data_IF_895977726703
#
_entry.id   IF_895977726703
#
_cell.length_a   1.000
_cell.length_b   1.000
_cell.length_c   1.000
_cell.angle_alpha   90.00
_cell.angle_beta   90.00
_cell.angle_gamma   90.00
#
_symmetry.space_group_name_H-M   'P 1'
#
loop_
_entity.id
_entity.type
_entity.pdbx_description
1 polymer ?
#
# COMPACT_ATOMS: atom_id res chain seq x y z
N UNK A 1 -13.50 -21.69 -82.20
CA UNK A 1 -12.59 -22.80 -80.84
C UNK A 1 -11.76 -22.20 -79.82
N UNK A 2 -10.05 -22.07 -80.25
CA UNK A 2 -9.90 -21.31 -78.99
C UNK A 2 -9.81 -20.46 -78.76
N UNK A 3 -10.23 -19.36 -79.17
CA UNK A 3 -10.64 -18.03 -77.73
C UNK A 3 -11.24 -18.41 -76.51
N UNK A 4 -12.54 -19.21 -76.98
CA UNK A 4 -13.66 -19.94 -75.78
C UNK A 4 -12.65 -20.19 -74.57
N UNK A 5 -11.33 -21.00 -74.75
CA UNK A 5 -10.24 -21.84 -73.92
C UNK A 5 -9.70 -20.68 -73.13
N UNK A 6 -9.39 -19.93 -73.75
CA UNK A 6 -8.45 -18.59 -72.85
C UNK A 6 -9.35 -18.04 -72.16
N UNK A 7 -10.32 -17.59 -72.55
CA UNK A 7 -11.06 -17.07 -71.57
C UNK A 7 -11.60 -17.61 -70.43
N UNK A 8 -11.93 -19.47 -70.24
CA UNK A 8 -12.45 -19.88 -69.60
C UNK A 8 -10.96 -20.23 -68.74
N UNK A 9 -9.86 -20.19 -68.83
CA UNK A 9 -8.95 -20.77 -68.73
C UNK A 9 -8.49 -19.07 -67.81
N UNK A 10 -8.47 -18.20 -67.99
CA UNK A 10 -8.26 -16.94 -67.05
C UNK A 10 -9.37 -16.75 -66.54
N UNK A 11 -10.68 -17.25 -66.15
CA UNK A 11 -11.63 -17.27 -65.54
C UNK A 11 -11.40 -18.31 -64.31
N UNK A 12 -10.93 -19.13 -64.45
CA UNK A 12 -10.84 -19.93 -63.52
C UNK A 12 -9.37 -20.01 -62.67
N UNK A 13 -8.37 -19.06 -63.77
CA UNK A 13 -7.75 -18.87 -62.67
C UNK A 13 -7.71 -17.76 -61.69
N UNK A 14 -8.78 -16.42 -61.87
CA UNK A 14 -9.12 -15.39 -61.11
C UNK A 14 -10.12 -16.17 -59.53
N UNK A 15 -10.87 -17.08 -60.46
CA UNK A 15 -11.55 -17.95 -59.35
C UNK A 15 -10.30 -18.59 -58.06
N UNK A 16 -9.39 -18.97 -58.34
CA UNK A 16 -8.07 -19.50 -57.65
C UNK A 16 -7.48 -18.62 -56.94
N UNK A 17 -7.91 -17.07 -57.12
CA UNK A 17 -6.96 -16.19 -56.25
C UNK A 17 -8.18 -15.19 -55.44
N UNK A 18 -8.99 -16.14 -55.24
CA UNK A 18 -10.41 -15.42 -53.73
C UNK A 18 -10.45 -16.48 -52.92
N UNK A 19 -9.59 -17.43 -53.13
CA UNK A 19 -9.38 -18.10 -51.73
C UNK A 19 -8.44 -18.09 -50.74
N UNK A 20 -7.93 -16.48 -50.89
CA UNK A 20 -6.65 -16.63 -49.85
C UNK A 20 -6.93 -15.52 -48.97
N UNK A 21 -8.30 -15.68 -48.24
CA UNK A 21 -8.09 -14.83 -46.91
C UNK A 21 -9.43 -15.46 -46.02
N UNK A 22 -9.21 -16.94 -46.09
CA UNK A 22 -9.95 -17.50 -44.87
C UNK A 22 -8.98 -17.41 -43.40
N UNK A 23 -9.46 -16.53 -42.90
CA UNK A 23 -8.59 -15.88 -41.27
C UNK A 23 -9.29 -17.52 -40.63
N UNK A 24 -8.64 -18.30 -40.75
CA UNK A 24 -8.66 -19.82 -39.57
C UNK A 24 -8.11 -18.88 -38.83
N UNK A 25 -9.28 -18.11 -37.58
CA UNK A 25 -9.42 -18.28 -36.22
C UNK A 25 -8.99 -19.45 -35.91
N UNK A 26 -7.79 -20.33 -35.86
CA UNK A 26 -7.63 -20.80 -34.88
C UNK A 26 -8.18 -19.98 -33.18
N UNK A 27 -9.11 -20.61 -32.58
CA UNK A 27 -9.45 -20.73 -31.39
C UNK A 27 -8.07 -20.83 -30.95
N UNK A 28 -6.99 -19.87 -30.65
CA UNK A 28 -6.54 -19.93 -29.39
C UNK A 28 -7.35 -19.26 -28.52
N UNK A 29 -8.37 -20.79 -28.03
CA UNK A 29 -8.72 -20.80 -26.53
C UNK A 29 -7.23 -20.57 -25.41
N UNK A 30 -6.74 -19.15 -25.21
CA UNK A 30 -5.50 -19.02 -24.93
C UNK A 30 -6.80 -19.50 -23.07
N UNK A 31 -6.76 -20.73 -22.66
CA UNK A 31 -7.33 -20.37 -21.10
C UNK A 31 -7.04 -19.08 -20.81
N UNK A 32 -7.85 -18.08 -20.38
CA UNK A 32 -7.41 -16.99 -19.40
C UNK A 32 -7.45 -17.40 -18.29
N UNK A 33 -6.13 -17.75 -18.00
CA UNK A 33 -5.64 -18.16 -16.39
C UNK A 33 -6.55 -17.06 -15.62
N UNK A 34 -7.63 -17.42 -15.14
CA UNK A 34 -8.37 -17.00 -14.15
C UNK A 34 -7.03 -15.83 -13.17
N UNK A 35 -6.86 -14.75 -12.77
CA UNK A 35 -6.02 -14.18 -11.74
C UNK A 35 -6.71 -14.11 -10.47
N UNK A 36 -6.30 -14.96 -9.65
CA UNK A 36 -6.48 -14.76 -8.47
C UNK A 36 -6.47 -13.51 -7.88
N UNK A 37 -7.87 -12.81 -7.41
CA UNK A 37 -8.01 -11.54 -6.83
C UNK A 37 -7.93 -11.35 -5.52
N UNK A 38 -7.10 -10.33 -5.01
CA UNK A 38 -6.44 -10.28 -3.70
C UNK A 38 -6.64 -8.71 -3.57
N UNK A 39 -7.36 -8.08 -2.77
CA UNK A 39 -7.88 -6.54 -1.67
C UNK A 39 -6.59 -6.37 -0.89
N UNK A 40 -6.04 -5.05 -1.25
CA UNK A 40 -5.40 -4.33 -0.13
C UNK A 40 -6.23 -2.92 -0.15
N UNK A 41 -6.16 -3.03 1.91
CA UNK A 41 -6.78 -1.77 2.15
C UNK A 41 -6.55 -0.72 1.71
N UNK A 42 -4.94 -0.52 1.51
CA UNK A 42 -4.39 1.21 1.34
C UNK A 42 -3.30 1.30 0.48
N UNK A 43 -2.56 2.20 -0.09
CA UNK A 43 -1.82 2.23 -1.53
C UNK A 43 -0.39 1.33 -0.72
N UNK A 44 -0.14 1.74 0.02
CA UNK A 44 1.04 1.19 0.20
C UNK A 44 1.18 -0.43 0.28
N UNK A 45 0.12 -0.77 0.91
CA UNK A 45 0.05 -2.20 0.36
C UNK A 45 -0.92 -2.66 -1.01
N UNK A 46 -1.10 -2.03 -1.36
CA UNK A 46 -1.79 -1.95 -2.82
C UNK A 46 -0.21 -2.50 -3.78
N UNK A 47 0.53 -1.14 -3.58
CA UNK A 47 1.61 -1.23 -4.35
C UNK A 47 2.43 -2.64 -4.10
N UNK A 48 2.76 -2.70 -2.45
CA UNK A 48 3.86 -3.84 -2.44
C UNK A 48 3.16 -5.23 -2.69
N UNK A 49 1.86 -5.66 -2.64
CA UNK A 49 1.47 -6.63 -3.62
C UNK A 49 1.28 -6.58 -5.54
N UNK A 50 1.05 -5.35 -5.62
CA UNK A 50 1.14 -5.29 -7.19
C UNK A 50 2.49 -5.44 -7.57
N UNK A 51 3.79 -5.07 -7.08
CA UNK A 51 5.64 -5.26 -7.07
C UNK A 51 5.49 -7.07 -7.25
N UNK A 52 4.83 -7.10 -6.37
CA UNK A 52 5.33 -8.91 -5.61
C UNK A 52 4.57 -9.96 -6.55
N UNK A 53 3.06 -9.75 -6.53
CA UNK A 53 1.98 -10.25 -7.72
C UNK A 53 2.42 -10.22 -9.24
N UNK A 54 2.54 -9.19 -9.43
CA UNK A 54 2.97 -8.86 -10.78
C UNK A 54 1.77 -8.90 -11.80
N UNK A 55 2.23 -9.82 -12.58
CA UNK A 55 1.23 -9.97 -13.67
C UNK A 55 0.16 -11.84 -13.03
N UNK A 56 0.64 -12.40 -11.89
CA UNK A 56 0.01 -13.46 -11.54
C UNK A 56 -1.04 -13.09 -10.63
N UNK A 57 -1.56 -11.93 -10.05
CA UNK A 57 -2.33 -11.92 -9.18
C UNK A 57 -2.98 -10.58 -9.74
N UNK A 58 -4.56 -10.47 -9.73
CA UNK A 58 -4.48 -9.06 -9.75
C UNK A 58 -5.54 -8.54 -8.09
N UNK A 59 -4.69 -7.51 -8.50
CA UNK A 59 -4.60 -6.30 -7.10
C UNK A 59 -5.68 -5.17 -7.18
N UNK A 60 -6.82 -5.33 -5.91
CA UNK A 60 -7.82 -4.10 -6.16
C UNK A 60 -7.47 -3.29 -4.73
N UNK A 61 -7.26 -1.85 -4.73
CA UNK A 61 -7.00 -0.96 -4.01
C UNK A 61 -8.35 -0.30 -3.63
N UNK A 62 -8.51 -1.15 -2.17
CA UNK A 62 -9.64 -0.43 -1.58
C UNK A 62 -10.24 1.01 -1.30
N UNK A 63 -9.43 1.65 -0.41
CA UNK A 63 -9.12 3.44 -0.48
C UNK A 63 -8.96 4.17 -1.49
N UNK A 64 -9.84 4.80 -2.30
CA UNK A 64 -9.20 5.34 -3.37
C UNK A 64 -8.08 6.15 -3.46
N UNK A 65 -7.90 6.61 -4.41
CA UNK A 65 -6.77 8.24 -4.11
C UNK A 65 -7.52 9.34 -3.59
N UNK A 66 -6.61 9.80 -2.83
CA UNK A 66 -6.94 10.81 -2.47
C UNK A 66 -8.01 10.77 -1.01
N UNK A 67 -8.23 9.82 -0.62
CA UNK A 67 -9.22 9.18 0.68
C UNK A 67 -8.29 9.08 1.72
N UNK A 68 -8.71 9.82 2.98
CA UNK A 68 -8.02 9.49 3.92
C UNK A 68 -7.86 7.96 4.77
N UNK A 69 -7.05 7.14 5.24
CA UNK A 69 -7.39 5.62 5.00
C UNK A 69 -7.97 5.57 6.59
N UNK A 70 -7.65 6.52 7.22
CA UNK A 70 -7.71 6.23 9.03
C UNK A 70 -9.11 6.33 9.50
N UNK A 71 -9.89 7.03 8.96
CA UNK A 71 -11.37 6.96 8.98
C UNK A 71 -12.49 6.62 7.51
N UNK A 72 -11.67 5.92 6.91
CA UNK A 72 -12.53 5.36 5.81
C UNK A 72 -13.20 3.90 6.22
N UNK A 73 -14.19 3.48 5.64
CA UNK A 73 -14.97 2.56 6.39
C UNK A 73 -15.50 2.31 4.84
N UNK A 74 -15.46 0.57 4.16
CA UNK A 74 -16.02 0.10 2.80
C UNK A 74 -18.03 0.18 2.75
N UNK A 75 -18.13 0.32 1.97
CA UNK A 75 -19.38 0.39 1.84
C UNK A 75 -19.89 -1.38 1.56
N UNK A 76 -20.91 -1.62 2.04
CA UNK A 76 -21.39 -2.85 1.74
C UNK A 76 -21.46 -3.58 0.41
N UNK A 77 -21.89 -2.76 -0.66
CA UNK A 77 -21.14 -3.17 -2.33
C UNK A 77 -19.97 -3.73 -2.31
N UNK A 78 -18.70 -3.10 -1.72
CA UNK A 78 -17.25 -2.77 -1.63
C UNK A 78 -17.46 -4.59 -1.05
N UNK A 79 -17.47 -4.62 0.54
CA UNK A 79 -18.06 -5.94 0.46
C UNK A 79 -18.54 -7.50 0.08
N UNK A 80 -19.69 -6.54 -0.46
CA UNK A 80 -19.92 -7.94 -1.12
C UNK A 80 -19.06 -8.39 -2.22
N UNK A 81 -18.12 -7.53 -2.80
CA UNK A 81 -17.29 -7.20 -3.82
C UNK A 81 -16.26 -8.30 -3.24
N UNK A 82 -15.62 -8.16 -2.25
CA UNK A 82 -14.40 -8.68 -1.37
C UNK A 82 -14.37 -9.97 -0.86
N UNK A 83 -16.25 -10.08 -0.64
CA UNK A 83 -16.62 -11.97 -0.40
C UNK A 83 -16.16 -12.93 -1.79
N UNK A 84 -16.25 -12.09 -2.83
CA UNK A 84 -16.01 -13.08 -4.09
C UNK A 84 -14.03 -12.88 -4.27
N UNK A 85 -13.37 -12.50 -3.70
CA UNK A 85 -11.84 -12.26 -3.60
C UNK A 85 -11.56 -13.45 -2.82
N UNK A 86 -10.54 -13.57 -3.60
CA UNK A 86 -9.80 -15.04 -2.26
C UNK A 86 -8.38 -14.49 -1.26
N UNK A 87 -8.73 -13.64 -1.63
CA UNK A 87 -7.60 -12.56 0.04
C UNK A 87 -7.89 -11.18 -0.02
N UNK A 88 -7.70 -10.92 1.65
CA UNK A 88 -7.60 -9.50 1.87
C UNK A 88 -6.47 -9.38 2.66
N UNK A 89 -5.78 -8.12 2.55
CA UNK A 89 -4.18 -8.14 2.70
C UNK A 89 -4.31 -6.51 3.75
N UNK A 90 -4.59 -6.22 4.73
CA UNK A 90 -4.51 -5.30 5.95
C UNK A 90 -2.64 -5.04 6.24
N UNK A 91 -3.05 -3.85 6.71
CA UNK A 91 -2.13 -3.21 7.52
C UNK A 91 -1.77 -3.58 9.08
N UNK A 92 -3.05 -4.16 9.56
CA UNK A 92 -3.02 -4.19 11.21
C UNK A 92 -2.62 -3.31 11.68
N UNK A 93 -1.93 -3.16 13.18
CA UNK A 93 -1.63 -2.51 14.39
C UNK A 93 -2.90 -1.26 14.66
N UNK A 94 -4.46 -1.90 13.68
CA UNK A 94 -5.24 -0.97 14.14
C UNK A 94 -5.81 0.19 13.12
N UNK A 95 -4.88 0.55 11.93
CA UNK A 95 -4.90 0.90 10.82
C UNK A 95 -6.46 0.88 10.16
N UNK A 96 -6.90 -0.38 10.15
CA UNK A 96 -8.50 -0.64 9.50
C UNK A 96 -9.22 -0.81 10.34
N UNK A 97 -9.66 0.20 11.49
CA UNK A 97 -11.09 0.40 12.59
C UNK A 97 -11.93 -0.38 12.26
N UNK A 98 -12.27 -0.70 10.72
CA UNK A 98 -13.46 -1.19 10.37
C UNK A 98 -13.27 -2.70 10.21
N UNK A 99 -12.57 -3.29 10.17
CA UNK A 99 -12.00 -4.54 9.73
C UNK A 99 -12.96 -5.78 10.58
N UNK A 100 -12.55 -5.62 12.22
CA UNK A 100 -13.00 -6.35 13.55
C UNK A 100 -15.06 -6.16 13.15
N UNK A 101 -15.15 -4.83 12.86
CA UNK A 101 -16.98 -4.90 12.63
C UNK A 101 -17.73 -5.41 11.68
N UNK A 102 -16.65 -5.99 10.79
CA UNK A 102 -17.35 -6.35 9.30
C UNK A 102 -16.63 -7.74 8.96
N UNK A 103 -15.65 -8.64 10.15
CA UNK A 103 -14.98 -9.40 9.66
C UNK A 103 -16.14 -11.05 9.79
N UNK A 104 -17.09 -10.56 10.42
CA UNK A 104 -18.12 -11.49 10.37
C UNK A 104 -19.06 -11.59 8.99
N UNK A 105 -19.40 -10.55 8.20
CA UNK A 105 -19.89 -10.49 7.18
C UNK A 105 -18.67 -10.71 5.88
N UNK A 106 -17.46 -10.92 6.25
CA UNK A 106 -16.97 -11.21 5.41
C UNK A 106 -16.35 -12.64 5.26
N UNK A 107 -16.90 -13.16 3.85
CA UNK A 107 -17.03 -14.74 3.79
C UNK A 107 -15.54 -15.28 4.25
N UNK A 108 -16.01 -16.49 4.73
CA UNK A 108 -15.04 -17.45 5.16
C UNK A 108 -13.94 -17.93 4.60
N UNK A 109 -14.37 -18.04 3.03
CA UNK A 109 -13.20 -18.60 2.11
C UNK A 109 -12.29 -17.04 1.84
N UNK A 110 -12.88 -15.81 2.16
CA UNK A 110 -11.49 -14.66 1.76
C UNK A 110 -10.30 -15.36 2.93
N UNK A 111 -9.66 -15.43 2.60
CA UNK A 111 -8.11 -15.12 3.50
C UNK A 111 -7.74 -14.35 3.72
N UNK A 112 -7.86 -13.90 5.26
CA UNK A 112 -7.20 -11.92 5.47
C UNK A 112 -5.66 -12.14 6.29
N UNK A 113 -4.68 -11.27 5.59
CA UNK A 113 -3.86 -11.76 6.11
C UNK A 113 -3.14 -10.15 6.47
N UNK A 114 -2.57 -10.03 7.95
CA UNK A 114 -2.09 -8.97 8.57
C UNK A 114 -0.73 -9.13 7.97
N UNK A 115 -0.40 -7.44 6.90
CA UNK A 115 0.91 -7.42 6.66
C UNK A 115 1.73 -6.96 7.55
N UNK A 116 1.74 -6.46 8.84
CA UNK A 116 2.62 -6.33 9.89
C UNK A 116 3.05 -6.99 10.76
N UNK A 117 2.22 -8.71 10.70
CA UNK A 117 2.55 -9.52 11.24
C UNK A 117 4.20 -10.12 11.74
N UNK A 118 4.55 -10.07 13.05
CA UNK A 118 6.01 -9.89 13.29
C UNK A 118 6.72 -8.89 13.31
N UNK A 119 6.02 -7.62 13.59
CA UNK A 119 7.05 -6.01 13.35
C UNK A 119 6.30 -6.05 15.22
N UNK A 120 7.15 -5.64 15.52
CA UNK A 120 7.35 -4.81 17.27
C UNK A 120 6.77 -3.50 17.42
N UNK A 121 5.60 -3.74 17.59
CA UNK A 121 4.70 -2.25 17.20
C UNK A 121 5.80 -1.07 18.57
N UNK A 122 5.55 0.18 17.65
CA UNK A 122 5.66 1.10 18.48
C UNK A 122 4.47 1.65 19.26
N UNK A 123 4.32 2.08 20.44
CA UNK A 123 3.47 3.06 21.11
C UNK A 123 2.87 4.29 20.04
N UNK A 124 1.40 4.58 19.83
CA UNK A 124 1.69 5.54 19.37
C UNK A 124 2.28 7.29 20.17
N UNK A 125 2.74 7.53 19.15
CA UNK A 125 3.76 9.07 19.63
C UNK A 125 2.96 9.88 20.35
N UNK A 126 3.31 9.81 21.93
CA UNK A 126 3.03 11.00 22.59
C UNK A 126 2.99 12.57 21.93
N UNK A 127 1.89 13.29 22.31
CA UNK A 127 2.37 15.11 21.47
C UNK A 127 3.16 15.55 22.67
N UNK A 128 4.09 15.43 22.31
CA UNK A 128 5.04 16.40 23.14
C UNK A 128 5.40 17.70 22.23
N UNK A 129 3.65 18.79 22.92
CA UNK A 129 3.76 19.94 21.91
C UNK A 129 4.86 20.81 22.73
N UNK A 130 5.96 21.55 22.13
CA UNK A 130 6.95 22.22 22.16
C UNK A 130 6.55 23.46 23.56
N UNK A 131 7.37 23.07 24.56
CA UNK A 131 6.82 23.87 25.86
C UNK A 131 6.04 23.73 26.92
N UNK A 132 5.54 22.50 27.12
CA UNK A 132 4.83 22.02 28.00
C UNK A 132 5.78 21.65 29.36
N UNK A 133 5.96 22.61 30.04
CA UNK A 133 6.24 22.69 31.45
C UNK A 133 4.88 21.94 31.83
N UNK A 134 5.18 21.05 33.32
CA UNK A 134 4.10 20.27 33.77
C UNK A 134 2.72 21.23 33.81
N UNK A 135 2.16 21.20 33.61
CA UNK A 135 0.74 22.13 34.49
C UNK A 135 -0.19 20.73 34.51
N UNK A 136 -0.83 20.52 35.07
CA UNK A 136 -2.13 19.49 35.58
C UNK A 136 -2.97 19.85 35.25
N UNK A 137 -4.12 19.14 34.98
CA UNK A 137 -5.74 19.41 35.27
C UNK A 137 -6.07 19.42 33.39
N UNK A 138 -6.27 18.93 33.00
CA UNK A 138 -8.03 18.34 31.68
C UNK A 138 -7.38 16.90 31.28
N UNK A 139 -7.64 15.65 32.20
CA UNK A 139 -7.17 14.60 31.43
C UNK A 139 -8.75 14.15 31.93
N UNK A 140 -9.31 13.61 30.68
CA UNK A 140 -10.90 12.51 30.60
C UNK A 140 -11.04 11.98 29.19
N UNK A 141 -10.41 13.02 28.20
CA UNK A 141 -10.77 11.82 26.82
C UNK A 141 -9.73 11.81 26.03
N UNK A 142 -8.39 12.05 26.30
CA UNK A 142 -7.02 11.44 25.51
C UNK A 142 -6.28 10.36 26.10
N UNK A 143 -6.89 9.44 27.32
CA UNK A 143 -6.37 8.36 27.46
C UNK A 143 -6.41 7.18 26.53
N UNK A 144 -7.35 7.47 25.47
CA UNK A 144 -7.72 6.12 24.83
C UNK A 144 -7.01 6.06 23.53
N UNK A 145 -6.35 7.35 23.39
CA UNK A 145 -5.58 6.73 22.23
C UNK A 145 -3.90 6.31 22.07
N UNK A 146 -3.85 6.63 23.51
CA UNK A 146 -1.97 6.53 24.21
C UNK A 146 -1.87 4.91 24.45
N UNK A 147 -3.17 4.11 24.40
CA UNK A 147 -2.54 2.65 24.32
C UNK A 147 -2.91 1.73 22.83
N UNK A 148 -3.00 2.18 21.91
CA UNK A 148 -3.09 1.91 20.49
C UNK A 148 -1.37 1.91 19.53
N UNK A 149 -1.36 0.59 18.99
CA UNK A 149 0.16 0.67 18.49
C UNK A 149 -0.02 1.95 17.14
N UNK A 150 1.27 2.71 16.84
CA UNK A 150 1.81 3.22 15.74
C UNK A 150 0.98 2.31 14.25
N UNK A 151 0.58 2.61 13.34
CA UNK A 151 0.33 1.38 12.53
C UNK A 151 1.29 1.78 11.22
N UNK A 152 2.09 3.21 11.09
CA UNK A 152 2.39 3.87 10.29
C UNK A 152 4.05 3.02 9.66
N UNK A 153 4.25 1.49 10.07
CA UNK A 153 5.48 0.86 9.96
C UNK A 153 5.91 1.17 8.40
N UNK A 154 5.36 1.64 7.61
CA UNK A 154 5.47 1.64 5.59
C UNK A 154 6.25 2.23 5.98
N UNK A 155 6.19 3.52 6.85
CA UNK A 155 7.38 4.86 6.57
C UNK A 155 9.06 4.00 6.82
N UNK A 156 9.09 3.27 7.37
CA UNK A 156 10.47 2.74 7.58
C UNK A 156 10.76 1.70 6.21
N UNK A 157 11.83 1.74 5.89
CA UNK A 157 11.85 1.15 4.51
C UNK A 157 12.39 -0.46 4.65
N UNK A 158 12.78 -0.88 5.80
CA UNK A 158 12.96 -2.23 6.06
C UNK A 158 12.07 -2.62 7.10
N UNK A 159 11.12 -1.97 7.40
CA UNK A 159 9.70 -2.78 7.91
C UNK A 159 8.86 -2.58 6.44
N UNK A 160 8.57 -2.04 5.62
CA UNK A 160 8.46 -1.95 4.40
C UNK A 160 8.27 -3.23 3.83
N UNK A 161 10.17 -3.95 4.01
CA UNK A 161 10.34 -5.18 3.82
C UNK A 161 9.72 -6.02 4.04
N UNK A 162 9.90 -6.53 5.14
CA UNK A 162 8.93 -7.38 6.20
C UNK A 162 7.98 -7.60 6.05
N UNK A 163 6.84 -5.94 5.25
CA UNK A 163 5.29 -6.24 4.95
C UNK A 163 5.11 -6.65 3.78
N UNK A 164 6.47 -6.90 3.00
CA UNK A 164 6.57 -7.02 1.36
C UNK A 164 6.45 -9.03 1.78
N UNK A 165 7.53 -9.23 2.47
CA UNK A 165 7.58 -10.23 2.79
C UNK A 165 6.37 -11.50 2.79
N UNK A 166 6.07 -10.45 4.49
CA UNK A 166 4.72 -11.32 4.64
C UNK A 166 3.87 -12.05 3.26
N UNK A 167 4.15 -10.57 2.39
CA UNK A 167 2.81 -10.82 1.26
C UNK A 167 3.53 -11.74 0.44
N UNK A 168 4.38 -11.54 0.05
CA UNK A 168 5.11 -12.94 -0.97
C UNK A 168 4.60 -13.91 -0.35
N UNK A 169 4.92 -14.69 1.39
CA UNK A 169 4.41 -15.60 1.59
C UNK A 169 2.60 -15.60 1.31
N UNK A 170 2.17 -14.76 2.04
CA UNK A 170 0.71 -15.34 1.82
C UNK A 170 0.24 -15.19 -0.11
N UNK A 171 1.20 -14.69 -0.73
CA UNK A 171 0.77 -14.89 -2.60
C UNK A 171 1.16 -16.27 -2.69
N UNK A 172 2.23 -16.80 -2.16
CA UNK A 172 2.92 -18.11 -2.10
C UNK A 172 1.93 -19.27 -1.85
N UNK A 173 1.41 -19.11 -0.67
CA UNK A 173 0.73 -19.73 -0.06
C UNK A 173 -0.66 -19.90 -0.63
N UNK A 174 -1.10 -18.92 -1.25
CA UNK A 174 -2.37 -18.80 -1.96
C UNK A 174 -2.37 -19.34 -3.97
N UNK A 175 -1.36 -19.39 -4.29
CA UNK A 175 -0.71 -19.85 -5.48
C UNK A 175 0.22 -20.47 -5.56
N UNK A 176 0.55 -21.72 -5.37
CA UNK A 176 2.03 -22.47 -4.59
C UNK A 176 2.57 -22.32 -5.97
N UNK A 177 2.42 -22.46 -7.48
CA UNK A 177 2.43 -22.69 -8.31
C UNK A 177 3.36 -21.60 -9.19
N UNK A 178 3.18 -20.63 -8.56
CA UNK A 178 4.03 -19.00 -8.72
C UNK A 178 4.80 -18.69 -7.56
N UNK A 179 5.24 -19.67 -6.61
CA UNK A 179 5.78 -19.20 -5.33
C UNK A 179 7.17 -18.38 -5.64
N UNK A 180 8.05 -18.67 -7.30
CA UNK A 180 9.20 -18.58 -7.50
C UNK A 180 9.12 -17.56 -7.74
N UNK A 181 7.92 -17.16 -8.33
CA UNK A 181 7.93 -15.66 -9.20
C UNK A 181 7.70 -14.46 -8.22
N UNK A 182 6.70 -14.92 -7.48
CA UNK A 182 6.74 -13.97 -6.31
C UNK A 182 7.92 -13.86 -5.17
N UNK A 183 9.01 -14.85 -4.75
CA UNK A 183 10.19 -14.50 -4.04
C UNK A 183 11.24 -13.82 -4.89
N UNK A 184 11.04 -14.18 -6.32
CA UNK A 184 12.12 -13.42 -7.34
C UNK A 184 11.66 -11.82 -7.61
N UNK A 185 10.63 -11.36 -7.13
CA UNK A 185 10.12 -9.96 -7.17
C UNK A 185 10.23 -9.47 -5.73
N UNK A 186 10.19 -10.19 -5.06
CA UNK A 186 10.65 -9.80 -3.09
C UNK A 186 11.97 -9.61 -3.13
N UNK A 187 12.30 -10.23 -3.71
CA UNK A 187 14.61 -10.00 -4.22
C UNK A 187 14.35 -8.47 -4.78
N UNK A 188 13.91 -8.24 -6.00
CA UNK A 188 13.91 -6.91 -6.76
C UNK A 188 13.75 -5.81 -5.58
N UNK A 189 12.49 -6.01 -4.57
CA UNK A 189 11.97 -5.36 -3.41
C UNK A 189 13.26 -5.01 -2.60
N UNK A 190 13.78 -6.16 -2.20
CA UNK A 190 14.75 -5.98 -1.00
C UNK A 190 15.76 -5.11 -1.34
N UNK A 191 16.31 -5.51 -2.37
CA UNK A 191 17.27 -4.82 -3.46
C UNK A 191 17.21 -3.03 -3.37
N UNK A 192 15.97 -2.55 -3.62
CA UNK A 192 15.01 -1.54 -3.54
C UNK A 192 14.81 -0.75 -2.29
N UNK A 193 14.82 -1.46 -1.45
CA UNK A 193 14.47 -1.05 -0.14
C UNK A 193 15.85 -1.18 0.71
N UNK A 194 16.44 -1.54 0.60
CA UNK A 194 18.19 -1.87 1.18
C UNK A 194 19.09 -0.68 0.71
N UNK A 195 18.64 -0.33 -0.50
CA UNK A 195 19.28 1.14 -1.14
C UNK A 195 18.77 2.32 -1.12
N UNK A 196 16.90 2.44 -0.74
CA UNK A 196 16.53 3.12 0.34
C UNK A 196 17.40 3.29 1.24
N UNK A 197 17.01 2.42 2.20
CA UNK A 197 17.72 2.70 3.36
C UNK A 197 19.44 3.36 3.54
N UNK A 198 19.75 2.88 3.03
CA UNK A 198 21.42 3.32 2.95
C UNK A 198 21.20 4.73 2.59
N UNK A 199 20.66 4.91 1.10
CA UNK A 199 20.26 6.90 1.17
C UNK A 199 19.89 7.68 2.24
N UNK A 200 19.06 7.21 2.71
CA UNK A 200 18.40 7.82 4.21
C UNK A 200 19.70 8.17 5.19
N UNK A 201 20.36 6.62 5.44
CA UNK A 201 21.18 6.84 6.54
C UNK A 201 22.29 7.78 5.71
N UNK A 202 23.37 7.82 4.75
CA UNK A 202 24.00 8.39 3.97
C UNK A 202 23.36 10.22 4.20
N UNK A 203 22.24 10.98 3.54
CA UNK A 203 21.81 11.51 3.20
C UNK A 203 21.30 12.44 5.04
N UNK A 204 21.12 11.74 5.64
CA UNK A 204 20.66 12.65 7.28
C UNK A 204 22.16 12.38 7.98
N UNK A 205 23.31 11.68 7.90
CA UNK A 205 24.45 11.47 8.67
C UNK A 205 24.81 12.69 9.59
N UNK A 206 25.01 13.66 8.82
CA UNK A 206 25.84 14.88 8.62
C UNK A 206 24.61 16.07 9.47
N UNK A 207 23.56 15.62 9.83
CA UNK A 207 22.21 16.60 10.26
C UNK A 207 22.53 17.12 11.34
N UNK A 208 22.75 18.72 11.52
CA UNK A 208 22.98 19.54 12.18
C UNK A 208 21.64 19.45 13.49
N UNK A 209 20.59 19.35 12.83
CA UNK A 209 19.15 19.86 13.18
C UNK A 209 18.68 18.39 12.96
N UNK A 210 17.43 17.55 13.68
CA UNK A 210 16.81 16.52 13.57
C UNK A 210 15.43 16.50 13.67
N UNK A 211 15.07 17.53 13.96
CA UNK A 211 13.26 18.11 14.13
C UNK A 211 13.02 17.76 12.67
N UNK A 212 11.74 17.61 12.14
CA UNK A 212 10.56 17.67 11.17
C UNK A 212 9.70 17.70 11.50
N UNK A 213 9.04 18.80 10.93
CA UNK A 213 7.45 19.29 11.22
C UNK A 213 6.81 18.64 10.22
N UNK A 214 5.81 18.01 11.20
CA UNK A 214 4.61 17.19 9.96
C UNK A 214 3.22 17.41 10.54
N UNK A 215 2.54 17.17 9.40
CA UNK A 215 1.11 17.65 9.98
C UNK A 215 0.74 16.62 10.79
N UNK A 216 0.31 15.35 10.59
CA UNK A 216 0.54 14.45 11.60
C UNK A 216 1.60 13.67 11.88
N UNK A 217 1.57 13.01 13.45
CA UNK A 217 2.35 12.01 14.19
C UNK A 217 2.86 10.56 12.92
N UNK A 218 2.56 10.26 11.97
CA UNK A 218 2.61 9.18 11.25
C UNK A 218 4.04 8.73 10.74
N UNK A 219 5.04 9.73 11.31
CA UNK A 219 6.86 9.50 11.02
C UNK A 219 7.49 8.62 11.98
N UNK A 220 6.95 7.93 13.24
CA UNK A 220 7.67 7.62 14.40
C UNK A 220 8.32 6.41 13.71
N UNK A 221 8.32 5.57 12.97
CA UNK A 221 8.92 4.31 12.58
C UNK A 221 10.09 4.95 11.88
N UNK A 222 10.48 6.05 10.85
CA UNK A 222 10.97 6.96 9.97
C UNK A 222 11.90 7.67 11.30
N UNK A 223 11.50 7.82 12.16
CA UNK A 223 12.12 9.24 13.26
C UNK A 223 12.94 7.93 14.07
N UNK A 224 12.52 7.12 14.09
CA UNK A 224 13.09 5.84 15.17
C UNK A 224 14.68 5.33 14.28
N UNK A 225 14.47 4.83 12.75
CA UNK A 225 15.26 4.39 12.45
C UNK A 225 16.65 5.68 11.88
N UNK A 226 16.31 6.62 11.53
CA UNK A 226 16.67 7.78 11.45
C UNK A 226 17.20 8.56 12.60
N UNK A 227 17.44 8.48 13.42
CA UNK A 227 17.44 9.18 14.60
C UNK A 227 17.11 10.83 14.31
N UNK A 228 15.76 10.67 13.86
CA UNK A 228 14.96 12.09 14.01
C UNK A 228 13.83 12.43 15.29
N UNK A 229 13.40 13.49 14.89
CA UNK A 229 12.42 14.35 15.94
C UNK A 229 11.49 14.86 15.46
N UNK A 230 9.90 13.90 15.24
CA UNK A 230 8.91 14.49 14.70
C UNK A 230 8.09 15.66 15.48
N UNK A 231 7.96 16.81 15.11
CA UNK A 231 7.29 17.70 15.66
C UNK A 231 5.92 17.65 14.72
N UNK A 232 4.75 17.63 15.45
CA UNK A 232 3.57 17.62 15.27
C UNK A 232 2.74 18.72 15.16
N UNK A 233 1.98 19.34 14.01
CA UNK A 233 1.24 20.51 13.85
C UNK A 233 0.07 20.18 14.61
N UNK A 234 -0.74 18.95 13.98
CA UNK A 234 -1.50 17.94 14.64
C UNK A 234 -1.35 16.79 15.52
N UNK A 235 -2.15 16.19 16.27
CA UNK A 235 -0.89 14.86 17.07
C UNK A 235 -1.31 13.54 15.98
N UNK A 236 -1.72 12.62 16.74
CA UNK A 236 -1.81 11.44 15.98
C UNK A 236 -2.70 11.52 14.66
N UNK A 237 -4.48 12.45 15.18
CA UNK A 237 -5.12 12.34 14.17
C UNK A 237 -4.61 13.40 13.32
N UNK A 238 -4.85 13.78 11.93
CA UNK A 238 -4.44 14.58 11.14
C UNK A 238 -5.79 15.72 10.88
N UNK A 239 -6.88 15.17 11.68
CA UNK A 239 -8.33 16.49 11.86
C UNK A 239 -8.18 16.71 13.50
N UNK A 240 -7.27 16.45 14.42
CA UNK A 240 -6.93 17.20 15.61
C UNK A 240 -6.77 19.02 15.36
N UNK A 241 -7.13 19.48 14.90
CA UNK A 241 -7.16 20.84 15.01
C UNK A 241 -6.25 21.82 16.15
N UNK A 242 -4.71 21.73 15.92
CA UNK A 242 -4.30 22.11 17.12
C UNK A 242 -4.77 23.40 17.76
N UNK A 243 -4.53 23.54 18.67
CA UNK A 243 -5.61 24.78 20.08
C UNK A 243 -4.72 25.89 19.50
N UNK A 244 -4.90 27.12 19.84
CA UNK A 244 -4.43 28.04 19.51
C UNK A 244 -2.91 28.55 20.53
N UNK A 245 -3.10 27.77 21.20
CA UNK A 245 -1.60 27.31 21.89
C UNK A 245 -0.78 26.72 21.09
N UNK A 246 -0.91 25.66 20.74
CA UNK A 246 -0.20 24.65 19.92
C UNK A 246 0.30 25.13 18.53
N UNK A 247 -0.56 26.40 18.07
CA UNK A 247 -0.32 26.75 17.14
C UNK A 247 0.55 27.91 17.37
N UNK A 248 0.24 28.55 18.22
CA UNK A 248 1.28 29.69 19.13
C UNK A 248 2.74 28.83 19.14
N UNK A 249 3.25 27.61 19.46
CA UNK A 249 4.58 26.81 19.92
C UNK A 249 4.91 26.84 18.33
N UNK A 250 4.12 26.50 17.60
CA UNK A 250 4.37 25.66 16.53
C UNK A 250 5.12 27.04 15.73
N UNK A 251 3.99 28.43 15.74
CA UNK A 251 4.57 29.19 14.80
C UNK A 251 6.57 29.64 15.71
N UNK A 252 6.07 29.53 17.06
CA UNK A 252 7.44 30.08 18.28
C UNK A 252 8.61 28.80 17.62
N UNK A 253 8.21 27.73 17.46
CA UNK A 253 9.45 26.82 17.05
C UNK A 253 9.51 26.63 15.30
N UNK A 254 8.74 27.69 14.23
CA UNK A 254 9.24 27.76 12.83
C UNK A 254 10.11 28.79 12.72
N UNK A 255 9.86 29.91 13.77
CA UNK A 255 10.80 30.87 13.99
C UNK A 255 12.34 30.92 14.32
N UNK A 256 12.08 29.92 15.35
CA UNK A 256 13.21 29.42 15.70
C UNK A 256 14.24 28.49 15.30
N UNK A 257 13.48 27.87 14.28
CA UNK A 257 14.23 27.03 13.74
C UNK A 257 14.41 27.65 12.18
N UNK A 258 13.89 29.15 11.65
CA UNK A 258 14.58 29.08 10.30
C UNK A 258 15.12 29.96 10.58
N UNK A 259 15.57 30.37 11.85
CA UNK A 259 17.26 31.51 12.07
C UNK A 259 18.38 30.83 12.03
N UNK A 260 18.95 31.18 11.48
CA UNK A 260 20.51 30.98 11.14
C UNK A 260 21.21 31.14 12.63
N UNK A 261 21.94 30.39 13.17
CA UNK A 261 22.89 30.52 14.16
C UNK A 261 24.01 30.41 13.37
#
# INVERSE_FOLDING_TARGET
>A
MKKGYLFFLLLCLVALLLTGCGEERLATGGATIEKKVVYTTFFPLYDFTKKIGGEKIEVVNMVPAGVEPHDWEPSPQLIGSLSEAEMLISNGLGMETWLDKVSSSISASVVVVNASTGIEPLKGAKDHGYGKEKQDDYAAEEEKYDEMPDPHVWLDPLLALQQARNIATALSSLDPANATYYFNNLAVFQEQAEALDQAFQDGLSGLARREIIVTHLAFAYLAKRYNLEQVSISGLSPYIEPSPAQMKDIQDFGRNFLLPH
#
